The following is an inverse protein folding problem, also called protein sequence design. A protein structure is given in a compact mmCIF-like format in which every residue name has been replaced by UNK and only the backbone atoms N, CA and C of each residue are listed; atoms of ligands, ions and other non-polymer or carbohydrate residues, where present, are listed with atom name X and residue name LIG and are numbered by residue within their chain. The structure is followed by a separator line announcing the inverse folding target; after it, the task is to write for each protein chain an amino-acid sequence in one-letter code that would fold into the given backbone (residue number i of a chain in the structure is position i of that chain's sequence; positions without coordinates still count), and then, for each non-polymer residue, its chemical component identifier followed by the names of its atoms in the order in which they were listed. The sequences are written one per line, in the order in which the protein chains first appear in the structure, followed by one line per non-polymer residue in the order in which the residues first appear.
data_IF_953293628441
#
_entry.id   IF_953293628441
#
_cell.length_a   1.000
_cell.length_b   1.000
_cell.length_c   1.000
_cell.angle_alpha   90.00
_cell.angle_beta   90.00
_cell.angle_gamma   90.00
#
_symmetry.space_group_name_H-M   'P 1'
#
loop_
_entity.id
_entity.type
_entity.pdbx_description
1 polymer ?
#
# COMPACT_ATOMS: atom_id res chain seq x y z
N UNK A 1 -8.36 13.33 17.09
CA UNK A 1 -7.99 12.08 17.79
C UNK A 1 -7.17 12.36 19.24
N UNK A 2 -7.19 13.52 19.23
CA UNK A 2 -6.31 13.73 20.60
C UNK A 2 -4.66 13.56 20.94
N UNK A 3 -4.68 13.19 21.43
CA UNK A 3 -3.10 12.54 22.05
C UNK A 3 -3.00 11.20 20.99
N UNK A 4 -3.77 10.66 20.43
CA UNK A 4 -3.76 8.78 19.89
C UNK A 4 -3.15 9.74 18.52
N UNK A 5 -3.69 10.70 17.86
CA UNK A 5 -2.40 10.59 16.30
C UNK A 5 -1.24 11.15 16.84
N UNK A 6 -0.21 9.80 16.12
CA UNK A 6 1.32 10.30 16.53
C UNK A 6 1.89 10.42 15.21
N UNK A 7 2.65 11.09 14.89
CA UNK A 7 3.78 11.48 14.05
C UNK A 7 5.08 12.17 14.70
N UNK A 8 5.94 11.65 14.77
CA UNK A 8 7.25 10.93 15.40
C UNK A 8 8.11 12.11 14.29
N UNK A 9 8.34 12.02 13.48
CA UNK A 9 9.16 12.11 11.90
C UNK A 9 7.98 12.70 10.79
N UNK A 10 7.34 13.27 10.89
CA UNK A 10 6.44 13.86 10.08
C UNK A 10 5.67 15.48 10.47
N UNK A 11 6.11 16.27 9.93
CA UNK A 11 5.53 17.69 10.09
C UNK A 11 4.93 18.45 8.92
N UNK A 12 4.46 19.68 9.45
CA UNK A 12 4.13 20.49 7.97
C UNK A 12 4.21 21.85 8.39
N UNK A 13 4.43 22.72 7.33
CA UNK A 13 4.88 23.92 6.96
C UNK A 13 3.96 24.80 7.23
N UNK A 14 3.55 25.18 8.50
CA UNK A 14 2.12 26.38 9.17
C UNK A 14 2.57 27.20 8.09
N UNK A 15 0.82 27.68 7.48
CA UNK A 15 0.81 28.59 6.62
C UNK A 15 0.48 29.39 6.90
N UNK A 16 0.48 30.04 8.31
CA UNK A 16 0.61 31.30 8.62
C UNK A 16 1.93 31.85 9.44
N UNK A 17 2.59 30.78 9.69
CA UNK A 17 3.93 31.38 10.56
C UNK A 17 5.07 30.73 9.69
N UNK A 18 4.87 30.10 8.84
CA UNK A 18 5.99 29.39 7.51
C UNK A 18 7.10 28.25 8.50
N UNK A 19 6.61 27.92 9.85
CA UNK A 19 7.40 27.01 11.07
C UNK A 19 7.24 25.78 10.43
N UNK A 20 8.04 24.76 10.76
CA UNK A 20 8.19 23.38 10.34
C UNK A 20 7.08 22.89 11.89
N UNK A 21 6.31 22.53 12.18
CA UNK A 21 5.59 21.91 13.08
C UNK A 21 4.50 20.66 13.12
N UNK A 22 5.03 19.47 14.05
CA UNK A 22 4.29 18.56 14.18
C UNK A 22 2.65 18.38 13.82
N UNK A 23 2.25 17.57 12.76
CA UNK A 23 0.77 17.04 12.19
C UNK A 23 0.25 16.19 13.20
N UNK A 24 0.87 15.92 14.47
CA UNK A 24 0.31 14.86 15.13
C UNK A 24 1.21 15.58 16.84
N UNK A 25 1.06 14.45 17.79
CA UNK A 25 1.70 14.35 18.83
C UNK A 25 3.20 13.42 18.13
N UNK A 26 4.32 13.96 18.84
CA UNK A 26 5.61 13.81 18.24
C UNK A 26 5.93 12.18 19.58
N UNK A 27 5.17 11.87 20.53
CA UNK A 27 5.15 10.67 21.38
C UNK A 27 4.23 10.90 22.23
N UNK A 28 3.92 9.91 22.60
CA UNK A 28 2.66 9.86 23.89
C UNK A 28 3.04 8.92 24.69
N UNK A 29 2.56 9.25 26.37
CA UNK A 29 2.69 8.35 27.53
C UNK A 29 0.84 8.05 28.30
N UNK A 30 1.15 7.07 28.38
CA UNK A 30 -0.26 6.74 28.91
C UNK A 30 -0.60 5.43 29.42
N UNK A 31 -1.39 5.14 30.61
CA UNK A 31 -1.67 4.09 30.86
C UNK A 31 -3.11 3.29 30.66
N UNK A 32 -2.50 2.05 30.20
CA UNK A 32 -3.32 0.57 29.79
C UNK A 32 -4.53 0.44 30.79
N UNK A 33 -5.73 0.17 30.78
CA UNK A 33 -6.99 -0.22 31.66
C UNK A 33 -6.27 -0.98 32.59
N UNK A 34 -5.40 -1.84 32.66
CA UNK A 34 -4.49 -2.58 33.58
C UNK A 34 -3.21 -2.15 34.60
N UNK A 35 -2.83 -1.03 33.95
CA UNK A 35 -2.25 -0.50 34.69
C UNK A 35 -0.80 -0.60 34.20
N UNK A 36 -0.68 -0.81 32.85
CA UNK A 36 0.91 -1.06 31.95
C UNK A 36 1.03 0.71 31.64
N UNK A 37 2.27 0.73 31.46
CA UNK A 37 3.16 2.42 31.11
C UNK A 37 3.27 1.97 30.12
N UNK A 38 2.72 2.46 29.21
CA UNK A 38 3.48 2.79 27.39
C UNK A 38 3.87 3.97 27.05
N UNK A 39 5.25 4.11 26.59
CA UNK A 39 5.83 5.02 25.60
C UNK A 39 5.32 4.93 24.15
N UNK A 40 4.50 5.67 23.62
CA UNK A 40 4.52 5.37 22.30
C UNK A 40 4.83 6.56 21.45
N UNK A 41 5.42 6.05 20.26
CA UNK A 41 5.87 6.76 18.95
C UNK A 41 5.03 6.42 17.64
N UNK A 42 5.29 7.71 16.63
CA UNK A 42 4.68 7.47 15.38
C UNK A 42 5.54 7.72 14.41
N UNK A 43 5.59 6.83 13.33
CA UNK A 43 7.00 6.76 12.49
C UNK A 43 6.40 6.29 10.99
N UNK A 44 6.96 6.98 9.83
CA UNK A 44 6.35 6.96 8.53
C UNK A 44 7.69 6.67 8.23
N UNK A 45 7.96 5.70 7.16
CA UNK A 45 9.19 5.61 6.16
C UNK A 45 9.77 6.72 5.56
N UNK A 46 10.93 6.33 5.37
CA UNK A 46 11.08 7.33 4.29
C UNK A 46 10.61 8.17 2.84
N UNK A 47 9.52 8.66 3.33
CA UNK A 47 8.68 8.58 1.80
C UNK A 47 9.01 10.10 1.15
N UNK A 48 9.78 9.96 0.01
CA UNK A 48 10.13 10.85 -0.99
C UNK A 48 9.34 11.78 -1.79
N UNK A 49 7.90 10.99 -1.64
CA UNK A 49 6.37 11.90 -2.68
C UNK A 49 6.12 12.57 -2.02
N UNK A 50 6.01 13.44 -0.77
CA UNK A 50 5.22 14.52 0.20
C UNK A 50 5.14 16.07 -0.64
N UNK A 51 3.93 15.99 -0.55
CA UNK A 51 3.88 17.89 -0.98
C UNK A 51 4.92 18.60 -0.57
N UNK A 52 5.70 19.77 -1.21
CA UNK A 52 6.16 20.60 -0.41
C UNK A 52 6.38 21.46 0.76
N UNK A 53 5.23 21.17 1.10
CA UNK A 53 5.41 22.21 2.73
C UNK A 53 4.75 20.88 3.47
N UNK A 54 5.24 19.29 3.28
CA UNK A 54 5.27 18.27 4.23
C UNK A 54 6.34 18.19 4.21
N UNK A 55 7.36 17.68 5.83
CA UNK A 55 8.24 17.58 6.09
C UNK A 55 8.76 15.96 6.69
N UNK A 56 9.59 15.08 6.10
CA UNK A 56 9.75 13.65 6.41
C UNK A 56 11.04 13.49 7.09
N UNK A 57 11.18 13.86 8.22
CA UNK A 57 12.72 13.09 8.40
C UNK A 57 13.08 11.91 8.96
N UNK A 58 13.91 11.46 7.89
CA UNK A 58 14.95 10.06 8.63
C UNK A 58 14.62 9.46 9.79
N UNK A 59 14.27 8.27 9.88
CA UNK A 59 14.19 8.08 11.56
C UNK A 59 15.56 7.48 12.10
N UNK A 60 16.20 7.78 11.41
CA UNK A 60 18.03 7.67 11.97
C UNK A 60 18.36 8.56 12.43
N UNK A 61 17.99 10.18 12.05
CA UNK A 61 18.49 10.99 12.27
C UNK A 61 17.22 11.74 13.48
N UNK A 62 15.80 11.08 13.44
CA UNK A 62 14.60 11.69 14.39
C UNK A 62 14.79 11.21 15.93
N UNK A 63 15.52 9.99 16.06
CA UNK A 63 16.20 9.06 16.86
C UNK A 63 16.93 9.93 17.70
N UNK A 64 17.89 10.80 17.34
CA UNK A 64 18.72 11.06 17.83
C UNK A 64 18.58 12.70 18.60
N UNK A 65 17.06 13.40 18.08
CA UNK A 65 16.94 14.55 18.96
C UNK A 65 16.68 14.38 20.25
N UNK A 66 16.80 15.75 21.08
CA UNK A 66 16.34 15.84 22.27
C UNK A 66 15.13 15.08 22.82
N UNK A 67 13.89 15.74 22.10
CA UNK A 67 12.95 15.17 22.56
C UNK A 67 12.91 13.61 22.72
N UNK A 68 13.15 12.84 21.76
CA UNK A 68 13.66 11.31 21.78
C UNK A 68 13.76 10.83 22.79
N UNK A 69 15.39 11.78 22.90
CA UNK A 69 16.24 11.15 24.09
C UNK A 69 15.47 11.81 25.57
N UNK A 70 14.99 12.64 25.34
CA UNK A 70 14.18 12.94 26.88
C UNK A 70 13.02 11.74 27.46
N UNK A 71 12.85 11.39 26.53
CA UNK A 71 11.11 10.72 26.11
C UNK A 71 12.13 9.37 26.49
N UNK A 72 12.91 8.81 26.39
CA UNK A 72 13.25 7.61 27.03
C UNK A 72 13.84 7.64 28.41
N UNK A 73 13.61 8.96 29.02
CA UNK A 73 13.90 8.60 30.60
C UNK A 73 12.83 8.56 31.09
N UNK A 74 11.96 8.63 31.01
CA UNK A 74 10.45 7.98 31.54
C UNK A 74 10.50 6.68 31.79
N UNK A 75 9.79 6.17 33.32
CA UNK A 75 9.66 5.20 33.93
C UNK A 75 8.31 4.49 33.23
N UNK A 76 8.23 3.65 32.37
CA UNK A 76 7.54 2.68 31.31
C UNK A 76 7.97 1.39 31.43
N UNK A 77 6.73 0.33 31.11
CA UNK A 77 6.90 -0.83 31.10
C UNK A 77 6.89 -1.44 29.95
N UNK A 78 6.29 -0.39 28.25
CA UNK A 78 6.61 -0.98 27.16
C UNK A 78 6.77 0.06 26.18
N UNK A 79 7.60 0.11 25.03
CA UNK A 79 7.81 0.99 24.37
C UNK A 79 6.59 0.18 22.92
N UNK A 80 5.67 1.38 22.03
CA UNK A 80 4.97 1.05 21.36
C UNK A 80 5.01 1.88 20.31
N UNK A 81 5.76 1.53 18.94
CA UNK A 81 6.08 2.05 17.96
C UNK A 81 4.68 1.68 16.70
N UNK A 82 4.06 2.27 16.47
CA UNK A 82 3.25 2.61 15.38
C UNK A 82 3.32 3.44 14.21
N UNK A 83 3.26 2.80 13.27
CA UNK A 83 3.83 3.51 11.70
C UNK A 83 2.85 3.03 10.53
N UNK A 84 2.85 3.82 9.67
CA UNK A 84 3.54 3.76 8.45
C UNK A 84 4.83 3.18 8.08
N UNK A 85 5.10 1.91 8.58
CA UNK A 85 6.56 1.88 8.06
C UNK A 85 6.70 0.13 7.53
N UNK A 86 7.18 -0.82 7.12
CA UNK A 86 7.13 -2.13 7.34
C UNK A 86 8.26 -2.04 8.20
N UNK A 87 8.06 -3.70 9.00
CA UNK A 87 8.42 -4.19 9.75
C UNK A 87 9.63 -4.34 9.48
N UNK A 88 10.35 -4.44 8.67
CA UNK A 88 11.28 -5.43 8.49
C UNK A 88 12.21 -4.44 7.90
N UNK A 89 12.18 -3.13 7.42
CA UNK A 89 12.44 -1.64 6.91
C UNK A 89 14.05 -1.18 7.65
N UNK A 90 14.54 -0.76 7.70
CA UNK A 90 16.17 0.29 7.98
C UNK A 90 15.22 1.04 9.23
N UNK A 91 14.70 1.45 8.69
CA UNK A 91 13.66 2.83 8.80
C UNK A 91 12.87 2.21 10.64
N UNK A 92 12.35 0.95 10.38
CA UNK A 92 11.93 0.51 11.29
C UNK A 92 12.90 -0.20 12.53
N UNK A 93 13.59 -0.88 12.37
CA UNK A 93 15.25 -0.94 13.08
C UNK A 93 15.99 0.00 13.46
N UNK A 94 15.64 1.39 13.17
CA UNK A 94 16.50 2.70 13.82
C UNK A 94 16.25 3.20 15.11
N UNK A 95 14.67 3.17 15.04
CA UNK A 95 14.18 2.91 15.84
C UNK A 95 14.00 2.00 17.28
N UNK A 96 14.23 0.85 17.10
CA UNK A 96 14.50 -0.01 17.56
C UNK A 96 15.61 -0.13 18.69
N UNK A 97 16.56 0.11 17.23
CA UNK A 97 17.88 0.42 18.07
C UNK A 97 18.46 0.90 19.12
N UNK A 98 17.36 2.32 18.72
CA UNK A 98 17.61 4.01 19.54
C UNK A 98 17.02 2.94 20.89
N UNK A 99 16.30 2.43 20.89
CA UNK A 99 15.41 2.21 21.98
C UNK A 99 16.16 1.62 23.19
N UNK A 100 16.86 0.16 22.75
CA UNK A 100 17.86 -1.29 22.73
C UNK A 100 18.85 -0.03 23.42
N UNK A 101 19.21 1.06 22.93
CA UNK A 101 20.55 1.39 23.36
C UNK A 101 20.16 2.41 24.89
N UNK A 102 19.61 2.22 25.16
CA UNK A 102 18.33 3.37 26.35
C UNK A 102 18.47 2.27 26.90
N UNK A 103 17.82 1.53 26.91
CA UNK A 103 17.18 0.41 27.30
C UNK A 103 17.05 -1.16 26.72
N UNK A 104 18.30 -1.78 27.25
CA UNK A 104 18.81 -3.46 26.85
C UNK A 104 17.72 -4.04 26.73
N UNK A 105 16.43 -4.56 27.89
CA UNK A 105 15.60 -5.04 28.05
C UNK A 105 14.43 -5.10 27.91
N UNK A 106 14.00 -3.43 27.67
CA UNK A 106 12.36 -3.04 27.63
C UNK A 106 11.70 -3.61 26.86
N UNK A 107 10.37 -4.42 26.95
CA UNK A 107 9.54 -4.84 26.00
C UNK A 107 9.22 -3.28 24.40
N UNK A 108 9.68 -3.97 23.38
CA UNK A 108 9.41 -3.43 22.85
C UNK A 108 8.17 -3.96 21.91
N UNK A 109 7.09 -3.39 21.26
CA UNK A 109 5.55 -3.63 20.30
C UNK A 109 5.67 -2.72 18.87
N UNK A 110 6.25 -3.34 17.81
CA UNK A 110 6.01 -2.50 16.39
C UNK A 110 4.71 -2.99 15.79
N UNK A 111 3.87 -2.26 15.30
CA UNK A 111 2.82 -2.31 14.15
C UNK A 111 3.11 -1.23 13.29
N UNK A 112 3.08 -2.35 12.03
CA UNK A 112 3.62 -1.55 10.52
C UNK A 112 2.47 -1.67 9.81
N UNK A 113 3.08 -1.24 8.77
CA UNK A 113 2.14 -1.56 7.40
C UNK A 113 3.04 -1.38 5.93
N UNK A 114 2.59 -0.13 5.46
CA UNK A 114 3.13 0.19 3.67
C UNK A 114 3.05 -1.14 2.85
N UNK A 115 3.47 -2.18 2.83
CA UNK A 115 3.93 -3.37 2.17
C UNK A 115 2.64 -4.02 1.60
N UNK A 116 1.33 -3.88 2.18
CA UNK A 116 0.11 -4.60 2.45
C UNK A 116 0.51 -5.99 2.33
N UNK A 117 1.17 -6.05 3.42
CA UNK A 117 1.01 -7.91 3.10
C UNK A 117 0.69 -8.40 4.98
N UNK A 118 0.77 -9.26 5.55
CA UNK A 118 0.81 -9.98 6.55
C UNK A 118 1.84 -10.52 6.90
N UNK A 119 2.80 -9.78 7.96
CA UNK A 119 4.03 -10.26 8.60
C UNK A 119 4.19 -9.67 9.84
N UNK A 120 4.82 -10.60 10.82
CA UNK A 120 5.65 -10.73 11.56
C UNK A 120 6.76 -11.27 12.26
N UNK A 121 7.34 -10.38 12.71
CA UNK A 121 9.35 -10.19 12.59
C UNK A 121 9.51 -10.30 14.38
N UNK A 122 10.19 -10.86 14.96
CA UNK A 122 11.07 -11.00 16.11
C UNK A 122 12.59 -10.43 16.09
N UNK A 123 12.52 -9.04 16.22
CA UNK A 123 14.55 -8.18 16.33
C UNK A 123 14.83 -9.05 18.00
N UNK A 124 14.56 -9.48 18.63
CA UNK A 124 15.23 -10.21 19.67
C UNK A 124 13.98 -10.82 20.38
N UNK A 125 14.39 -11.09 21.54
CA UNK A 125 13.64 -12.17 22.75
C UNK A 125 12.48 -11.20 23.27
N UNK A 126 12.59 -9.56 22.93
CA UNK A 126 11.09 -8.89 24.10
C UNK A 126 10.89 -7.85 22.85
N UNK A 127 11.14 -8.07 21.54
CA UNK A 127 10.70 -6.66 20.94
C UNK A 127 10.68 -7.51 19.21
N UNK A 128 8.97 -6.95 19.45
CA UNK A 128 8.34 -7.97 18.07
C UNK A 128 7.66 -6.89 17.09
N UNK A 129 7.55 -7.02 15.56
CA UNK A 129 7.16 -6.00 14.63
C UNK A 129 5.69 -6.77 14.14
N UNK A 130 4.49 -6.38 14.08
CA UNK A 130 2.96 -7.05 13.21
C UNK A 130 2.81 -5.83 12.18
N UNK A 131 2.76 -6.37 11.04
CA UNK A 131 1.86 -5.82 9.73
C UNK A 131 0.28 -6.98 9.36
N UNK A 132 -0.38 -5.78 9.08
CA UNK A 132 -1.80 -6.37 9.28
C UNK A 132 -2.25 -6.45 7.72
N UNK A 133 -1.72 -7.33 6.72
CA UNK A 133 -2.03 -6.81 5.17
C UNK A 133 -2.49 -5.40 4.57
N UNK A 134 -3.91 -5.42 4.04
CA UNK A 134 -4.41 -4.46 3.76
C UNK A 134 -5.91 -4.69 3.07
N UNK A 135 -6.52 -3.30 3.09
CA UNK A 135 -7.77 -3.33 2.78
C UNK A 135 -9.20 -3.79 3.34
N UNK A 136 -8.88 -3.46 4.26
CA UNK A 136 -9.65 -4.08 5.36
C UNK A 136 -9.95 -5.72 4.86
N UNK A 137 -9.01 -6.25 4.28
CA UNK A 137 -9.16 -7.88 4.07
C UNK A 137 -8.79 -8.70 5.59
N UNK A 138 -7.63 -8.18 6.53
CA UNK A 138 -7.17 -8.36 7.11
C UNK A 138 -7.37 -7.55 8.54
N UNK A 139 -7.48 -8.10 10.03
CA UNK A 139 -7.70 -7.93 11.18
C UNK A 139 -6.26 -8.65 11.85
N UNK A 140 -5.39 -7.79 12.01
CA UNK A 140 -3.85 -8.25 12.95
C UNK A 140 -4.38 -8.20 14.49
N UNK A 141 -3.63 -9.45 14.81
CA UNK A 141 -3.66 -9.72 16.61
C UNK A 141 -2.29 -10.24 16.84
N UNK A 142 -2.14 -9.54 17.99
CA UNK A 142 -1.09 -9.93 18.82
C UNK A 142 -1.32 -9.40 20.29
N UNK A 143 -0.47 -10.81 20.97
CA UNK A 143 -0.95 -11.33 22.89
C UNK A 143 0.55 -11.05 23.29
N UNK A 144 0.99 -10.68 24.31
CA UNK A 144 2.41 -10.69 24.87
C UNK A 144 2.16 -10.73 26.26
N UNK A 145 2.95 -11.79 26.44
CA UNK A 145 2.46 -12.19 28.43
C UNK A 145 4.02 -11.80 28.94
N UNK A 146 4.46 -11.66 29.84
CA UNK A 146 6.02 -11.78 30.46
C UNK A 146 6.43 -9.86 30.65
N UNK A 147 5.19 -8.73 30.42
CA UNK A 147 5.58 -7.64 30.24
C UNK A 147 5.35 -7.31 32.09
N UNK A 148 4.60 -7.58 32.68
CA UNK A 148 5.00 -7.30 34.38
C UNK A 148 5.34 -8.63 35.25
N UNK A 149 6.24 -8.86 34.51
CA UNK A 149 7.74 -10.17 35.60
C UNK A 149 7.74 -8.93 36.61
N UNK A 150 8.04 -9.13 37.59
CA UNK A 150 8.97 -8.28 38.98
C UNK A 150 10.07 -8.78 39.10
N UNK A 151 10.63 -9.85 38.42
CA UNK A 151 12.10 -9.83 38.07
C UNK A 151 12.53 -8.55 37.49
N UNK A 152 11.84 -7.96 35.99
CA UNK A 152 12.29 -7.08 34.99
C UNK A 152 11.51 -5.55 35.54
N UNK A 153 11.41 -5.35 36.98
CA UNK A 153 10.98 -4.37 37.31
C UNK A 153 12.88 -3.59 37.60
N UNK A 154 14.14 -4.86 37.36
CA UNK A 154 15.51 -3.90 37.44
C UNK A 154 15.52 -4.73 35.99
N UNK A 155 15.75 -3.39 34.85
CA UNK A 155 15.80 -3.88 33.39
C UNK A 155 17.31 -5.20 33.63
N UNK A 156 18.30 -4.65 34.04
CA UNK A 156 19.54 -5.94 34.01
C UNK A 156 19.32 -7.08 34.34
N UNK A 157 17.94 -7.19 35.08
CA UNK A 157 17.71 -8.74 35.42
C UNK A 157 16.71 -9.40 34.36
N UNK A 158 16.42 -8.88 32.98
CA UNK A 158 15.85 -9.61 31.76
C UNK A 158 16.54 -9.29 30.44
N UNK A 159 17.67 -8.74 31.06
CA UNK A 159 18.55 -9.05 29.43
C UNK A 159 18.43 -11.04 29.18
N UNK A 160 18.11 -11.24 28.01
CA UNK A 160 18.60 -12.91 27.64
C UNK A 160 17.12 -13.29 28.43
N UNK A 161 16.03 -12.61 28.97
CA UNK A 161 14.67 -13.69 28.87
C UNK A 161 13.43 -13.11 28.21
N UNK A 162 12.98 -14.25 27.73
CA UNK A 162 11.97 -14.06 26.53
C UNK A 162 11.05 -13.27 27.28
N UNK A 163 9.63 -12.75 26.13
CA UNK A 163 8.93 -12.55 26.55
C UNK A 163 7.78 -13.67 25.61
N UNK A 164 6.54 -14.09 26.45
CA UNK A 164 5.23 -15.03 25.49
C UNK A 164 4.87 -14.41 24.24
N UNK A 165 4.98 -14.50 23.41
CA UNK A 165 4.44 -13.64 22.00
C UNK A 165 3.04 -14.55 21.51
N UNK A 166 2.03 -14.35 20.93
CA UNK A 166 1.12 -14.59 20.35
C UNK A 166 0.48 -14.23 19.09
N UNK A 167 0.64 -14.27 17.66
CA UNK A 167 0.20 -13.39 16.61
C UNK A 167 -0.85 -14.38 15.79
N UNK A 168 -1.88 -13.42 15.04
CA UNK A 168 -3.03 -14.18 14.80
C UNK A 168 -3.46 -13.48 13.28
N UNK A 169 -3.71 -13.20 11.63
CA UNK A 169 -4.23 -12.69 11.08
C UNK A 169 -5.64 -13.02 10.58
N UNK A 170 -6.65 -12.18 11.11
CA UNK A 170 -7.80 -12.57 10.91
C UNK A 170 -8.61 -12.31 9.47
N UNK A 171 -9.36 -12.97 8.97
CA UNK A 171 -9.82 -12.89 8.28
C UNK A 171 -11.25 -11.53 8.37
N UNK A 172 -11.44 -11.00 7.85
CA UNK A 172 -12.40 -9.51 7.97
C UNK A 172 -13.80 -9.82 7.83
N UNK A 173 -14.43 -10.71 7.91
CA UNK A 173 -15.71 -11.09 7.85
C UNK A 173 -16.48 -11.42 9.44
N UNK A 174 -17.79 -11.90 9.31
CA UNK A 174 -18.44 -11.90 10.06
C UNK A 174 -18.78 -12.82 10.84
N UNK A 175 -17.92 -14.21 10.13
CA UNK A 175 -17.72 -15.25 10.57
C UNK A 175 -17.15 -15.46 11.28
N UNK A 176 -15.78 -15.11 10.53
CA UNK A 176 -14.67 -15.25 12.24
C UNK A 176 -14.35 -13.60 13.38
N UNK A 177 -15.07 -13.13 12.69
CA UNK A 177 -15.74 -11.87 13.89
C UNK A 177 -16.55 -12.74 15.16
N UNK A 178 -17.56 -13.57 15.05
CA UNK A 178 -18.52 -14.12 15.44
C UNK A 178 -17.30 -15.31 16.30
N UNK A 179 -16.60 -15.53 15.37
CA UNK A 179 -15.82 -16.86 15.96
C UNK A 179 -15.23 -16.49 17.35
N UNK A 180 -14.57 -15.13 16.90
CA UNK A 180 -13.47 -15.17 18.30
C UNK A 180 -13.80 -14.17 19.03
N UNK A 181 -15.38 -13.62 18.56
CA UNK A 181 -15.72 -12.34 19.69
C UNK A 181 -16.75 -13.24 20.65
N UNK A 182 -17.69 -14.07 20.53
CA UNK A 182 -18.38 -14.86 21.25
C UNK A 182 -18.07 -15.76 22.04
N UNK A 183 -18.12 -16.15 23.35
CA UNK A 183 -17.75 -17.07 23.82
C UNK A 183 -18.92 -18.54 23.72
N UNK A 184 -20.43 -18.01 22.96
CA UNK A 184 -21.58 -18.99 22.26
C UNK A 184 -22.06 -18.48 21.50
N UNK A 185 -22.59 -19.95 20.23
CA UNK A 185 -22.94 -19.49 19.20
C UNK A 185 -23.92 -18.59 19.29
N UNK A 186 -25.23 -19.16 20.24
CA UNK A 186 -26.74 -18.43 20.45
C UNK A 186 -26.16 -16.64 21.06
N UNK A 187 -25.04 -16.14 21.47
CA UNK A 187 -24.61 -14.89 21.70
C UNK A 187 -25.05 -13.50 20.64
N UNK A 188 -25.90 -12.66 21.04
CA UNK A 188 -25.90 -11.82 19.96
C UNK A 188 -24.36 -10.93 19.70
N UNK A 189 -24.14 -10.77 18.32
CA UNK A 189 -23.02 -10.43 18.06
C UNK A 189 -23.13 -8.53 17.55
N UNK A 190 -24.52 -8.67 16.95
CA UNK A 190 -24.63 -7.12 16.79
C UNK A 190 -24.83 -6.28 17.40
N UNK A 191 -24.13 -5.12 17.57
CA UNK A 191 -24.54 -3.87 18.48
C UNK A 191 -25.68 -2.85 17.93
N UNK A 192 -26.22 -2.24 18.66
CA UNK A 192 -26.82 -1.35 18.06
C UNK A 192 -25.83 -0.27 17.59
N UNK A 193 -24.87 0.45 17.65
CA UNK A 193 -23.75 1.27 17.44
C UNK A 193 -23.45 0.56 16.31
N UNK A 194 -23.17 -0.78 15.26
CA UNK A 194 -22.61 -1.19 14.89
C UNK A 194 -23.34 -1.15 13.69
N UNK A 195 -24.71 -1.62 14.03
CA UNK A 195 -26.07 -1.42 13.03
C UNK A 195 -26.20 0.06 12.34
N UNK A 196 -25.76 0.90 13.47
CA UNK A 196 -25.61 2.48 13.63
C UNK A 196 -24.94 2.97 12.46
N UNK A 197 -23.82 2.56 12.40
CA UNK A 197 -22.57 2.95 11.50
C UNK A 197 -22.78 2.51 10.15
N UNK A 198 -23.35 0.82 10.19
CA UNK A 198 -23.63 0.26 8.55
C UNK A 198 -24.65 1.03 7.79
N UNK A 199 -25.75 1.40 8.72
CA UNK A 199 -26.82 1.89 7.64
C UNK A 199 -26.40 3.80 7.04
N UNK A 200 -25.03 4.33 8.69
CA UNK A 200 -24.69 5.54 7.63
C UNK A 200 -23.97 5.33 7.20
N UNK A 201 -22.79 3.94 6.74
CA UNK A 201 -22.31 3.98 5.56
C UNK A 201 -23.20 3.51 4.25
N UNK A 202 -23.70 2.49 4.62
CA UNK A 202 -24.99 2.43 3.04
C UNK A 202 -25.61 3.77 2.84
N UNK A 203 -26.30 4.76 3.41
CA UNK A 203 -26.27 5.81 3.45
C UNK A 203 -25.58 6.72 2.45
N UNK A 204 -24.26 7.41 2.57
CA UNK A 204 -23.47 7.84 2.30
C UNK A 204 -22.92 6.85 0.72
N UNK A 205 -22.79 5.62 0.71
CA UNK A 205 -22.72 4.99 -0.16
C UNK A 205 -23.84 5.54 -2.04
N UNK A 206 -25.09 5.72 -0.84
CA UNK A 206 -26.00 5.82 -1.87
C UNK A 206 -25.78 6.97 -2.39
N UNK A 207 -25.97 8.23 -1.61
CA UNK A 207 -25.70 9.64 -1.08
C UNK A 207 -24.62 9.74 -2.86
N UNK A 208 -23.81 9.42 -2.78
CA UNK A 208 -22.40 9.33 -3.62
C UNK A 208 -22.65 8.85 -5.00
N UNK A 209 -23.71 7.81 -5.36
CA UNK A 209 -23.93 6.99 -6.63
C UNK A 209 -23.28 6.22 -6.36
N UNK A 210 -22.37 5.26 -5.64
CA UNK A 210 -20.93 4.83 -6.21
C UNK A 210 -21.24 3.46 -6.58
N UNK A 211 -22.63 3.05 -6.79
CA UNK A 211 -23.22 2.06 -6.78
C UNK A 211 -23.71 2.04 -8.35
N UNK A 212 -23.33 2.79 -9.17
CA UNK A 212 -23.91 2.88 -10.53
C UNK A 212 -23.52 1.99 -11.95
N UNK A 213 -23.78 1.51 -12.16
CA UNK A 213 -23.18 0.67 -13.12
C UNK A 213 -22.93 1.45 -14.57
N UNK A 214 -21.72 1.21 -14.56
CA UNK A 214 -21.40 2.25 -15.74
C UNK A 214 -20.87 0.89 -17.10
N UNK A 215 -21.17 -0.51 -17.10
CA UNK A 215 -21.24 -1.46 -18.02
C UNK A 215 -21.05 -2.65 -17.30
N UNK A 216 -20.49 -3.97 -17.69
CA UNK A 216 -20.77 -5.27 -17.09
C UNK A 216 -19.89 -6.10 -17.61
N UNK A 217 -17.99 -6.10 -17.09
CA UNK A 217 -17.48 -6.73 -17.23
C UNK A 217 -17.66 -8.13 -17.60
N UNK A 218 -16.67 -8.57 -18.97
CA UNK A 218 -16.97 -10.10 -19.29
C UNK A 218 -16.33 -11.05 -18.80
N UNK A 219 -15.45 -11.05 -17.77
CA UNK A 219 -14.31 -11.91 -17.20
C UNK A 219 -13.84 -11.21 -16.19
N UNK A 220 -13.20 -11.99 -15.24
CA UNK A 220 -12.31 -11.52 -14.15
C UNK A 220 -10.82 -11.43 -14.73
N UNK A 221 -10.39 -9.94 -14.22
CA UNK A 221 -9.32 -9.52 -14.79
C UNK A 221 -8.58 -9.28 -13.27
N UNK A 222 -7.38 -10.00 -13.48
CA UNK A 222 -6.23 -9.99 -12.34
C UNK A 222 -5.26 -9.07 -12.19
N UNK A 223 -4.48 -8.50 -10.87
CA UNK A 223 -3.87 -7.34 -11.18
C UNK A 223 -2.55 -8.27 -11.31
N UNK A 224 -2.16 -9.31 -10.52
CA UNK A 224 -0.85 -9.97 -10.07
C UNK A 224 -1.36 -11.65 -10.11
N UNK A 225 -2.57 -12.31 -10.26
CA UNK A 225 -2.64 -13.48 -10.43
C UNK A 225 -2.11 -14.83 -11.39
N UNK A 226 -2.25 -13.63 -12.78
CA UNK A 226 -1.27 -14.25 -14.14
C UNK A 226 -0.59 -13.76 -14.66
N UNK A 227 -0.01 -14.06 -15.59
CA UNK A 227 1.27 -13.72 -16.47
C UNK A 227 0.63 -12.45 -17.28
N UNK A 228 1.34 -11.39 -17.51
CA UNK A 228 1.30 -10.31 -17.72
C UNK A 228 0.69 -10.34 -19.80
N UNK A 229 1.16 -11.41 -20.26
CA UNK A 229 0.41 -11.95 -21.77
C UNK A 229 -0.78 -12.80 -21.63
N UNK A 230 -1.18 -12.82 -20.49
CA UNK A 230 -2.21 -13.58 -20.18
C UNK A 230 -3.36 -12.86 -20.59
N UNK A 231 -5.23 -13.38 -21.12
CA UNK A 231 -6.07 -12.56 -21.27
C UNK A 231 -6.91 -12.01 -20.44
N UNK A 232 -6.86 -13.31 -18.97
CA UNK A 232 -7.12 -12.47 -17.25
C UNK A 232 -6.23 -11.30 -16.55
N UNK A 233 -5.02 -11.50 -17.20
CA UNK A 233 -4.60 -9.98 -16.73
C UNK A 233 -4.85 -8.56 -16.57
N UNK A 234 -5.00 -8.04 -15.43
CA UNK A 234 -5.60 -6.57 -15.95
C UNK A 234 -4.81 -5.52 -16.33
N UNK A 235 -3.31 -5.71 -16.34
CA UNK A 235 -2.42 -5.33 -17.01
C UNK A 235 -2.29 -5.48 -18.15
N UNK A 236 -2.93 -6.76 -18.68
CA UNK A 236 -2.75 -7.04 -20.54
C UNK A 236 -3.83 -6.00 -20.74
N UNK A 237 -4.90 -5.90 -20.37
CA UNK A 237 -6.11 -5.35 -20.64
C UNK A 237 -6.20 -3.68 -20.59
N UNK A 238 -5.48 -3.13 -19.37
CA UNK A 238 -5.32 -1.76 -19.40
C UNK A 238 -4.07 -1.67 -20.58
N UNK A 239 -2.99 -1.86 -20.52
CA UNK A 239 -2.14 -1.59 -21.84
C UNK A 239 -2.66 -1.91 -23.40
N UNK A 240 -3.20 -2.91 -23.84
CA UNK A 240 -3.71 -3.33 -25.27
C UNK A 240 -5.53 -2.93 -25.22
N UNK A 241 -5.89 -2.67 -24.41
CA UNK A 241 -7.70 -2.27 -24.60
C UNK A 241 -8.06 -0.68 -24.02
N UNK A 242 -7.64 -0.64 -22.76
CA UNK A 242 -7.68 1.14 -22.31
C UNK A 242 -7.07 1.93 -22.63
N UNK A 243 -5.70 1.89 -22.54
CA UNK A 243 -4.71 2.76 -22.95
C UNK A 243 -5.07 3.21 -24.17
N UNK A 244 -5.22 2.79 -25.41
CA UNK A 244 -5.39 3.22 -26.57
C UNK A 244 -6.75 3.94 -26.99
N UNK A 245 -7.62 2.87 -26.18
CA UNK A 245 -9.09 3.68 -26.34
C UNK A 245 -9.06 4.65 -25.69
N UNK A 246 -8.83 5.40 -24.15
CA UNK A 246 -9.93 6.22 -23.52
C UNK A 246 -8.33 7.71 -23.43
N UNK A 247 -7.29 7.00 -23.83
CA UNK A 247 -6.03 8.24 -24.06
C UNK A 247 -5.51 8.47 -25.25
N UNK A 248 -5.33 7.83 -26.03
CA UNK A 248 -4.88 7.88 -27.31
C UNK A 248 -5.78 8.89 -28.08
N UNK A 249 -4.73 9.84 -28.12
CA UNK A 249 -5.61 11.16 -29.03
C UNK A 249 -5.17 10.79 -30.58
N UNK A 250 -6.20 10.71 -31.48
CA UNK A 250 -6.00 10.52 -32.88
C UNK A 250 -5.86 11.67 -33.85
N UNK A 251 -6.67 12.89 -33.00
CA UNK A 251 -6.05 13.84 -34.04
C UNK A 251 -5.08 14.49 -33.83
N UNK A 252 -4.01 14.24 -33.29
CA UNK A 252 -2.51 14.25 -33.52
C UNK A 252 -1.96 13.98 -34.99
N UNK A 253 -1.07 14.58 -34.92
CA UNK A 253 -0.01 14.41 -36.11
C UNK A 253 0.94 12.99 -36.55
N UNK A 254 1.35 13.03 -35.44
CA UNK A 254 2.25 11.70 -34.65
C UNK A 254 0.90 10.50 -34.20
N UNK A 255 1.39 9.14 -34.62
CA UNK A 255 1.23 8.56 -33.56
C UNK A 255 1.34 7.98 -32.47
N UNK A 256 1.28 7.34 -31.52
CA UNK A 256 1.03 7.56 -30.13
C UNK A 256 1.40 5.87 -29.28
N UNK A 257 2.33 6.40 -28.26
CA UNK A 257 2.64 4.86 -26.80
C UNK A 257 2.16 6.08 -26.11
N UNK A 258 1.51 5.33 -25.00
CA UNK A 258 0.99 5.64 -23.60
C UNK A 258 1.62 4.42 -22.59
N UNK A 259 2.77 5.02 -21.70
CA UNK A 259 3.14 4.18 -20.57
C UNK A 259 2.55 4.70 -18.56
N UNK A 260 2.35 3.93 -18.17
CA UNK A 260 1.68 3.53 -16.79
C UNK A 260 2.51 2.87 -16.19
N UNK A 261 3.08 3.14 -14.66
CA UNK A 261 3.58 1.91 -13.87
C UNK A 261 2.60 1.41 -13.44
N UNK A 262 2.42 0.14 -13.44
CA UNK A 262 1.52 -1.01 -12.59
C UNK A 262 0.98 -0.22 -11.45
N UNK A 263 1.49 -0.06 -10.70
CA UNK A 263 1.11 0.45 -9.33
C UNK A 263 -0.29 1.29 -9.48
N UNK A 264 -0.05 1.67 -10.77
CA UNK A 264 -1.38 2.80 -10.31
C UNK A 264 -2.83 2.38 -10.31
N UNK A 265 -2.48 0.59 -10.59
CA UNK A 265 -3.72 -0.42 -10.59
C UNK A 265 -3.52 -0.81 -9.24
N UNK A 266 -4.96 -0.89 -8.65
CA UNK A 266 -4.63 -1.07 -7.24
C UNK A 266 -5.22 -2.41 -6.94
N UNK A 267 -6.14 -3.30 -7.61
CA UNK A 267 -7.35 -4.23 -7.18
C UNK A 267 -7.78 -4.90 -8.59
N UNK A 268 -8.00 -6.09 -8.49
CA UNK A 268 -8.76 -7.26 -9.88
C UNK A 268 -10.00 -6.43 -9.76
N UNK A 269 -10.27 -7.01 -11.04
CA UNK A 269 -12.04 -6.25 -11.53
C UNK A 269 -12.87 -7.49 -11.87
N UNK A 270 -13.62 -7.89 -10.97
CA UNK A 270 -14.10 -9.36 -10.87
C UNK A 270 -15.06 -9.29 -11.83
N UNK A 271 -15.47 -10.32 -12.50
CA UNK A 271 -16.60 -10.82 -13.94
C UNK A 271 -18.24 -9.59 -13.52
N UNK A 272 -18.85 -9.18 -14.18
CA UNK A 272 -20.48 -8.81 -13.83
C UNK A 272 -19.92 -7.12 -14.00
N UNK A 273 -21.09 -6.46 -12.70
CA UNK A 273 -21.59 -5.10 -12.69
C UNK A 273 -20.17 -4.26 -12.29
N UNK A 274 -19.51 -3.61 -13.21
CA UNK A 274 -18.50 -2.59 -13.18
C UNK A 274 -19.44 -0.81 -12.94
N UNK A 275 -19.25 -0.85 -11.23
CA UNK A 275 -19.37 0.37 -10.90
C UNK A 275 -18.60 1.66 -10.86
N UNK A 276 -19.30 2.85 -10.37
CA UNK A 276 -18.32 3.79 -9.88
C UNK A 276 -17.34 3.58 -9.05
N UNK A 277 -17.88 2.71 -8.01
CA UNK A 277 -16.76 2.64 -6.86
C UNK A 277 -16.10 1.55 -7.50
N UNK A 278 -15.86 0.59 -8.59
CA UNK A 278 -14.82 0.22 -8.79
C UNK A 278 -13.99 0.42 -10.05
N UNK A 279 -14.71 1.84 -9.89
CA UNK A 279 -13.04 2.50 -10.96
C UNK A 279 -12.38 3.26 -9.87
N UNK A 280 -12.69 3.64 -8.17
CA UNK A 280 -11.75 3.80 -7.30
C UNK A 280 -10.84 2.74 -7.07
N UNK A 281 -11.69 1.73 -6.60
CA UNK A 281 -11.15 0.39 -6.14
C UNK A 281 -9.77 0.19 -7.62
N UNK A 282 -9.92 -0.18 -8.71
CA UNK A 282 -8.91 -0.37 -9.63
C UNK A 282 -8.02 0.48 -9.93
N UNK A 283 -8.87 2.07 -9.76
CA UNK A 283 -7.60 3.04 -10.21
C UNK A 283 -8.08 4.50 -10.07
N UNK A 284 -7.44 4.65 -8.27
CA UNK A 284 -7.93 5.55 -7.52
C UNK A 284 -7.04 7.35 -7.89
N UNK A 285 -5.81 6.69 -8.94
CA UNK A 285 -4.98 7.75 -9.08
C UNK A 285 -5.88 8.90 -9.96
N UNK A 286 -5.76 10.75 -9.84
CA UNK A 286 -6.00 11.67 -10.51
C UNK A 286 -4.84 12.02 -11.31
N UNK A 287 -3.65 10.41 -11.71
CA UNK A 287 -2.64 11.32 -12.25
C UNK A 287 -3.21 11.94 -13.66
N UNK A 288 -2.35 13.19 -14.41
CA UNK A 288 -2.58 13.19 -15.47
C UNK A 288 -1.63 12.66 -16.73
N UNK A 289 -1.93 12.88 -17.51
CA UNK A 289 -0.94 12.05 -19.01
C UNK A 289 -0.06 13.81 -19.62
N UNK A 290 1.34 13.59 -19.19
CA UNK A 290 1.85 14.35 -20.35
C UNK A 290 2.72 13.71 -21.77
N UNK A 291 3.19 14.44 -22.35
CA UNK A 291 4.25 13.37 -23.30
C UNK A 291 5.40 14.68 -24.05
N UNK A 292 6.13 14.12 -25.05
CA UNK A 292 6.46 14.34 -25.80
C UNK A 292 6.79 13.71 -27.31
N UNK A 293 7.18 14.52 -28.01
CA UNK A 293 6.91 13.87 -29.93
C UNK A 293 8.85 13.32 -29.38
N UNK A 294 8.91 12.22 -29.94
CA UNK A 294 10.08 11.56 -30.23
C UNK A 294 10.84 10.73 -30.67
N UNK A 295 11.83 10.86 -32.12
CA UNK A 295 12.31 9.21 -32.67
C UNK A 295 11.60 8.14 -32.24
N UNK A 296 11.06 7.22 -33.39
CA UNK A 296 10.60 5.92 -32.87
C UNK A 296 11.67 4.90 -32.82
N UNK A 297 12.99 5.20 -32.57
CA UNK A 297 14.00 4.37 -32.11
C UNK A 297 13.96 4.82 -30.50
N UNK A 298 13.83 5.85 -29.85
CA UNK A 298 13.72 5.76 -28.69
C UNK A 298 12.34 5.09 -27.83
N UNK A 299 11.28 5.69 -28.71
CA UNK A 299 9.99 5.14 -28.03
C UNK A 299 9.88 3.96 -28.19
N UNK A 300 10.45 3.12 -28.90
CA UNK A 300 10.58 1.03 -28.63
C UNK A 300 11.40 1.11 -27.50
N UNK A 301 12.33 1.92 -27.13
CA UNK A 301 13.30 1.60 -26.15
C UNK A 301 12.69 1.67 -25.16
N UNK A 302 12.02 3.27 -24.66
CA UNK A 302 11.40 3.65 -23.07
C UNK A 302 10.67 2.23 -21.69
N UNK A 303 10.14 1.56 -22.78
CA UNK A 303 9.76 0.86 -21.93
C UNK A 303 10.78 -0.29 -21.14
N UNK A 304 11.73 -0.37 -21.79
CA UNK A 304 12.57 -1.79 -21.29
C UNK A 304 13.27 -0.50 -20.37
N UNK A 305 13.75 0.08 -20.67
CA UNK A 305 14.99 1.17 -19.58
C UNK A 305 13.61 1.90 -18.04
N UNK A 306 12.73 1.69 -18.21
CA UNK A 306 11.70 1.71 -17.43
C UNK A 306 11.58 0.55 -16.21
N UNK A 307 11.54 -0.42 -17.06
CA UNK A 307 11.36 -1.69 -16.47
C UNK A 307 12.78 -2.48 -15.54
N UNK A 308 14.14 -1.66 -15.67
CA UNK A 308 15.47 -1.58 -15.16
C UNK A 308 15.55 -0.88 -14.40
N UNK A 309 14.63 0.61 -14.49
CA UNK A 309 14.92 1.81 -13.28
C UNK A 309 15.04 1.00 -11.75
N UNK A 310 15.49 1.28 -11.09
CA UNK A 310 15.06 1.64 -9.65
C UNK A 310 13.38 1.75 -9.15
N UNK A 311 13.05 0.80 -8.98
CA UNK A 311 11.30 0.68 -8.31
C UNK A 311 10.55 -0.30 -7.55
N UNK A 312 10.17 1.08 -6.37
CA UNK A 312 9.96 0.26 -4.76
C UNK A 312 8.80 -0.58 -5.21
N UNK A 313 8.93 -1.60 -5.74
CA UNK A 313 7.76 -3.17 -5.59
C UNK A 313 7.32 -3.49 -4.47
N UNK A 314 6.51 -4.12 -3.97
CA UNK A 314 6.63 -4.89 -2.47
C UNK A 314 7.03 -6.19 -3.58
N UNK A 315 8.07 -6.51 -1.95
CA UNK A 315 8.88 -7.72 -1.74
C UNK A 315 7.71 -8.32 -1.28
N UNK A 316 7.13 -9.45 -2.01
CA UNK A 316 5.99 -10.34 -1.78
C UNK A 316 7.08 -11.43 -1.95
N UNK A 317 7.15 -12.36 -0.77
CA UNK A 317 7.67 -13.84 -0.71
C UNK A 317 6.24 -14.73 -1.59
N UNK A 318 6.78 -15.51 -2.58
CA UNK A 318 5.54 -16.01 -3.08
C UNK A 318 4.63 -17.00 -2.47
N UNK A 319 3.43 -17.34 -1.95
CA UNK A 319 2.37 -18.17 -1.56
C UNK A 319 3.29 -19.45 -1.47
N UNK A 320 3.53 -20.52 -0.83
CA UNK A 320 3.57 -22.14 -0.98
C UNK A 320 2.02 -22.44 -1.70
N UNK A 321 2.61 -22.92 -3.04
CA UNK A 321 1.57 -23.36 -3.50
C UNK A 321 0.73 -24.60 -2.21
N UNK A 322 -0.02 -24.15 -2.19
CA UNK A 322 -1.38 -25.13 -1.81
C UNK A 322 -2.62 -25.41 -2.51
N UNK A 323 -3.08 -26.20 -2.80
CA UNK A 323 -3.97 -26.21 -4.05
C UNK A 323 -5.36 -27.16 -3.65
N UNK A 324 -4.81 -27.19 -2.51
CA UNK A 324 -6.65 -27.70 -1.52
C UNK A 324 -8.34 -27.51 -2.23
N UNK A 325 -8.29 -27.82 -3.14
CA UNK A 325 -9.45 -27.52 -3.43
C UNK A 325 -10.88 -27.66 -2.77
N UNK A 326 -11.12 -28.41 -1.63
CA UNK A 326 -11.89 -27.87 -0.10
C UNK A 326 -11.82 -26.42 0.39
N UNK A 327 -10.48 -25.97 0.33
CA UNK A 327 -10.49 -24.59 0.77
C UNK A 327 -10.50 -23.36 0.17
N UNK A 328 -11.27 -22.32 0.95
CA UNK A 328 -11.61 -20.92 0.51
C UNK A 328 -10.18 -20.11 -0.08
N UNK A 329 -10.32 -19.94 -1.23
CA UNK A 329 -8.76 -19.16 -1.56
C UNK A 329 -8.21 -17.63 -0.41
N UNK A 330 -7.28 -17.64 -0.29
CA UNK A 330 -6.60 -16.98 0.80
C UNK A 330 -5.27 -16.66 1.19
N UNK A 331 -4.84 -15.55 2.01
CA UNK A 331 -3.40 -15.97 2.05
C UNK A 331 -3.03 -16.79 3.29
N UNK A 332 -1.54 -17.64 2.55
CA UNK A 332 -1.09 -18.34 3.82
C UNK A 332 0.33 -17.67 3.94
N UNK A 333 0.05 -17.29 4.81
CA UNK A 333 1.37 -16.22 5.35
C UNK A 333 2.57 -17.38 6.06
N UNK A 334 3.57 -17.42 5.76
CA UNK A 334 4.74 -17.42 6.63
C UNK A 334 5.78 -15.95 6.46
N UNK A 335 6.34 -16.36 8.55
CA UNK A 335 6.77 -15.07 8.78
C UNK A 335 7.83 -15.70 9.90
N UNK A 336 8.18 -14.73 10.50
CA UNK A 336 9.29 -15.90 11.34
C UNK A 336 8.86 -16.41 12.56
N UNK A 337 7.76 -16.57 12.99
CA UNK A 337 7.00 -17.78 13.64
C UNK A 337 6.96 -19.16 12.97
N UNK A 338 7.38 -19.12 10.97
CA UNK A 338 6.69 -20.36 10.60
C UNK A 338 5.08 -19.72 9.54
N UNK A 339 4.27 -20.61 9.72
CA UNK A 339 2.92 -20.96 9.09
C UNK A 339 2.22 -20.86 10.09
N UNK A 340 0.72 -20.89 10.38
CA UNK A 340 -0.53 -21.00 11.54
C UNK A 340 -0.40 -19.52 12.02
N UNK A 341 -0.19 -18.28 11.48
CA UNK A 341 -0.81 -16.96 11.76
C UNK A 341 -2.41 -16.69 11.30
N UNK A 342 -2.42 -17.20 10.15
CA UNK A 342 -3.32 -17.12 9.79
C UNK A 342 -4.73 -18.06 10.93
N UNK A 343 -5.90 -17.27 10.80
CA UNK A 343 -6.89 -17.91 11.43
C UNK A 343 -7.52 -18.85 11.15
N UNK A 344 -8.11 -19.06 9.49
CA UNK A 344 -7.91 -20.22 9.17
C UNK A 344 -7.31 -20.79 8.01
N UNK A 345 -7.59 -21.92 7.66
CA UNK A 345 -6.89 -22.77 6.57
C UNK A 345 -7.03 -22.72 4.91
N UNK A 346 -6.09 -21.67 4.39
CA UNK A 346 -6.83 -21.19 3.19
C UNK A 346 -6.07 -22.20 1.80
N UNK A 347 -6.64 -22.26 0.57
CA UNK A 347 -5.84 -22.57 -0.73
C UNK A 347 -5.37 -21.58 -0.65
N UNK A 348 -3.69 -20.87 -1.22
CA UNK A 348 -2.94 -20.20 -1.55
C UNK A 348 -3.54 -19.48 -3.07
N UNK A 349 -3.62 -18.03 -2.71
CA UNK A 349 -3.82 -16.85 -4.19
C UNK A 349 -2.81 -17.42 -5.26
N UNK A 350 -3.09 -16.89 -5.96
CA UNK A 350 -2.07 -17.53 -7.19
C UNK A 350 -1.08 -16.20 -7.51
N UNK A 351 0.07 -15.83 -7.18
CA UNK A 351 0.77 -14.65 -7.67
C UNK A 351 1.81 -14.79 -8.69
N UNK A 352 2.14 -13.50 -8.88
CA UNK A 352 2.75 -13.83 -10.69
C UNK A 352 3.68 -11.99 -10.44
N UNK A 353 4.84 -12.05 -10.82
CA UNK A 353 5.69 -10.82 -10.70
C UNK A 353 5.67 -10.35 -11.88
N UNK A 354 4.93 -9.17 -11.75
CA UNK A 354 4.42 -8.28 -13.36
C UNK A 354 5.51 -7.55 -13.50
N UNK A 355 5.29 -6.85 -14.39
CA UNK A 355 6.54 -5.64 -15.13
C UNK A 355 5.91 -4.56 -14.14
N UNK A 356 7.23 -3.32 -13.94
CA UNK A 356 7.20 -2.54 -12.99
C UNK A 356 5.94 -1.46 -13.97
N UNK A 357 6.33 -1.14 -15.12
CA UNK A 357 5.65 -0.62 -16.18
C UNK A 357 5.09 -1.04 -17.16
N UNK A 358 3.99 -1.11 -17.65
CA UNK A 358 3.33 -1.21 -19.24
C UNK A 358 2.70 -0.23 -20.19
N UNK A 359 3.14 -0.23 -21.45
CA UNK A 359 2.69 0.63 -22.59
C UNK A 359 1.54 0.37 -23.34
N UNK A 360 0.89 0.70 -23.92
CA UNK A 360 -0.02 0.48 -25.08
C UNK A 360 0.89 -0.13 -26.30
N UNK A 361 0.57 -0.41 -27.38
CA UNK A 361 1.12 -1.39 -28.58
C UNK A 361 1.84 -0.22 -28.82
N UNK A 362 3.06 -0.46 -29.18
CA UNK A 362 4.19 0.49 -30.39
C UNK A 362 3.00 0.43 -31.59
N UNK A 363 3.07 1.82 -32.24
CA UNK A 363 3.06 1.86 -33.57
C UNK A 363 3.29 1.02 -34.93
N UNK A 364 2.37 0.33 -35.45
CA UNK A 364 3.51 -0.32 -36.81
C UNK A 364 3.65 0.43 -37.97
N UNK A 365 4.97 0.04 -38.67
CA UNK A 365 5.41 0.30 -40.12
C UNK A 365 5.98 1.89 -40.77
N UNK A 366 6.65 2.63 -38.87
CA UNK A 366 7.64 3.45 -39.14
C UNK A 366 8.65 3.00 -38.97
N UNK A 367 9.95 3.64 -39.13
CA UNK A 367 11.09 3.58 -39.32
C UNK A 367 11.80 4.48 -38.08
N UNK A 368 13.14 4.27 -38.19
CA UNK A 368 13.40 4.71 -36.97
C UNK A 368 13.39 5.89 -36.71
N UNK A 369 13.55 7.07 -37.41
CA UNK A 369 13.45 8.46 -37.40
C UNK A 369 12.21 9.11 -37.65
N UNK A 370 11.13 8.56 -37.87
CA UNK A 370 9.33 8.87 -37.65
C UNK A 370 9.32 9.48 -36.72
N UNK A 371 8.39 9.84 -36.40
CA UNK A 371 8.18 10.81 -35.13
C UNK A 371 7.01 10.21 -34.87
N UNK A 372 6.92 10.14 -32.80
CA UNK A 372 5.82 8.94 -32.64
C UNK A 372 5.66 10.09 -30.87
N UNK A 373 4.64 10.35 -30.51
CA UNK A 373 4.02 11.00 -29.36
C UNK A 373 4.82 10.04 -28.44
N UNK A 374 5.20 10.08 -27.37
CA UNK A 374 5.06 9.48 -26.32
C UNK A 374 4.42 10.10 -24.87
N UNK A 375 3.36 9.66 -25.02
CA UNK A 375 2.82 9.76 -23.15
C UNK A 375 2.83 8.84 -22.10
N UNK A 376 2.91 9.49 -20.83
CA UNK A 376 3.16 9.59 -19.75
C UNK A 376 2.51 9.79 -18.05
N UNK A 377 2.71 9.03 -17.05
CA UNK A 377 2.04 9.83 -16.53
C UNK A 377 2.75 10.90 -15.28
N UNK A 378 2.14 12.03 -15.28
CA UNK A 378 2.99 13.42 -14.64
C UNK A 378 4.03 13.00 -13.35
N UNK A 379 3.60 12.51 -12.58
CA UNK A 379 4.19 12.01 -11.23
C UNK A 379 5.63 11.50 -11.72
N UNK A 380 6.00 10.80 -12.84
CA UNK A 380 7.23 10.12 -12.91
C UNK A 380 8.13 10.59 -14.17
N UNK A 381 8.12 12.18 -14.66
CA UNK A 381 8.39 12.59 -15.48
C UNK A 381 10.08 12.50 -14.85
N UNK A 382 10.77 12.85 -13.88
CA UNK A 382 11.79 12.93 -13.30
C UNK A 382 12.14 11.60 -13.45
N UNK A 383 11.79 10.36 -13.80
CA UNK A 383 12.43 8.94 -14.32
C UNK A 383 12.30 9.23 -15.55
N UNK A 384 11.42 9.71 -16.34
CA UNK A 384 10.99 9.83 -17.68
C UNK A 384 12.38 10.22 -18.77
N UNK A 385 12.34 12.00 -17.93
CA UNK A 385 13.53 12.83 -18.60
C UNK A 385 14.92 12.25 -18.66
N UNK A 386 15.71 11.59 -17.94
CA UNK A 386 16.91 11.05 -17.89
C UNK A 386 17.01 9.79 -19.09
N UNK A 387 15.63 9.10 -18.70
CA UNK A 387 15.77 8.07 -20.06
C UNK A 387 16.10 8.32 -21.28
N UNK A 388 15.19 8.98 -21.15
CA UNK A 388 14.68 10.03 -22.87
C UNK A 388 16.51 10.65 -23.74
N UNK A 389 17.18 10.59 -22.35
CA UNK A 389 18.30 11.82 -22.70
C UNK A 389 19.57 10.63 -23.37
N UNK A 390 19.13 9.43 -22.75
CA UNK A 390 19.71 8.21 -22.51
C UNK A 390 19.93 8.19 -23.99
N UNK A 391 18.22 7.62 -24.20
CA UNK A 391 17.86 7.14 -25.90
C UNK A 391 18.24 7.85 -26.46
N UNK A 392 17.99 9.67 -26.26
CA UNK A 392 18.05 10.11 -27.35
C UNK A 392 19.15 11.11 -27.19
N UNK A 393 20.31 11.27 -27.24
CA UNK A 393 21.51 12.64 -26.60
C UNK A 393 21.89 13.66 -26.98
N UNK A 394 20.80 13.58 -28.61
CA UNK A 394 21.42 14.84 -29.20
C UNK A 394 19.81 16.09 -28.98
N UNK A 395 18.55 15.65 -28.39
CA UNK A 395 17.61 15.94 -28.39
C UNK A 395 17.29 16.42 -26.63
N UNK A 396 16.79 17.86 -26.26
CA UNK A 396 16.26 18.24 -24.68
C UNK A 396 14.65 17.71 -25.11
N UNK A 397 13.80 16.78 -24.53
CA UNK A 397 12.97 17.27 -24.38
C UNK A 397 12.38 18.19 -23.33
N UNK A 398 11.28 18.56 -23.31
CA UNK A 398 10.12 19.19 -22.05
C UNK A 398 8.86 18.46 -22.37
N UNK A 399 8.19 18.02 -21.16
CA UNK A 399 6.74 17.28 -21.00
C UNK A 399 6.21 18.59 -21.27
N UNK A 400 4.98 18.00 -22.07
CA UNK A 400 3.60 18.88 -22.58
C UNK A 400 2.33 17.84 -22.13
N UNK A 401 1.27 18.67 -21.46
CA UNK A 401 -0.11 18.27 -21.56
C UNK A 401 -0.34 17.11 -22.52
N UNK A 402 -1.07 15.88 -22.34
CA UNK A 402 -1.18 15.33 -23.64
C UNK A 402 -2.92 15.15 -23.42
N UNK A 403 -3.52 14.79 -22.88
CA UNK A 403 -5.04 14.63 -22.62
C UNK A 403 -5.70 15.58 -21.79
N UNK A 404 -6.62 17.01 -21.90
CA UNK A 404 -7.20 17.20 -21.29
C UNK A 404 -7.79 17.18 -19.92
N UNK A 405 -8.21 16.65 -18.97
CA UNK A 405 -9.52 16.27 -17.76
C UNK A 405 -9.84 14.53 -18.19
N UNK A 406 -8.93 13.95 -18.89
CA UNK A 406 -8.35 12.89 -18.51
C UNK A 406 -7.72 11.97 -17.81
N UNK A 407 -7.54 11.74 -16.80
CA UNK A 407 -6.64 10.89 -15.72
C UNK A 407 -6.91 9.17 -15.99
N UNK A 408 -5.75 8.79 -15.33
CA UNK A 408 -5.41 7.48 -14.96
C UNK A 408 -6.53 6.80 -14.29
N UNK A 409 -7.57 7.65 -13.79
CA UNK A 409 -8.93 7.01 -12.65
C UNK A 409 -10.28 7.26 -14.03
N UNK A 410 -10.54 8.33 -14.81
CA UNK A 410 -11.18 8.45 -16.04
C UNK A 410 -11.13 7.70 -17.01
N UNK A 411 -9.99 6.90 -17.36
CA UNK A 411 -9.98 6.46 -18.53
C UNK A 411 -10.99 4.71 -18.43
N UNK A 412 -11.13 4.50 -16.88
CA UNK A 412 -12.00 2.99 -16.70
C UNK A 412 -13.40 3.87 -17.09
N UNK A 413 -13.74 4.76 -16.45
CA UNK A 413 -15.17 5.44 -16.97
C UNK A 413 -15.76 4.92 -18.30
N UNK A 414 -14.47 5.62 -18.94
CA UNK A 414 -14.72 5.90 -20.61
C UNK A 414 -14.51 4.35 -20.88
N UNK A 415 -13.64 3.58 -21.09
CA UNK A 415 -13.77 2.71 -21.46
C UNK A 415 -15.24 1.57 -21.08
N UNK A 416 -15.10 1.43 -19.99
CA UNK A 416 -16.76 1.03 -19.56
C UNK A 416 -17.80 0.70 -19.95
N UNK A 417 -17.81 2.40 -19.72
CA UNK A 417 -19.23 2.97 -20.71
C UNK A 417 -19.08 2.28 -22.42
N UNK A 418 -18.10 2.31 -22.49
CA UNK A 418 -17.67 2.70 -24.45
C UNK A 418 -18.27 0.82 -24.75
N UNK A 419 -17.30 -0.04 -23.90
CA UNK A 419 -17.07 -1.21 -24.17
C UNK A 419 -17.73 -2.62 -23.43
N UNK A 420 -18.37 -2.20 -22.15
CA UNK A 420 -19.13 -2.90 -21.51
C UNK A 420 -20.34 -2.42 -21.12
N UNK A 421 -20.76 -1.24 -21.51
CA UNK A 421 -21.91 -0.68 -21.30
C UNK A 421 -23.16 -1.10 -22.22
N UNK A 422 -23.02 -2.10 -23.41
CA UNK A 422 -24.45 -2.23 -23.83
C UNK A 422 -24.66 -4.12 -23.21
N UNK A 423 -23.45 -4.38 -22.39
CA UNK A 423 -23.63 -6.02 -22.22
C UNK A 423 -24.66 -5.94 -20.89
N UNK A 424 -25.25 -7.18 -20.78
CA UNK A 424 -26.09 -7.50 -19.34
C UNK A 424 -25.44 -7.73 -18.89
N UNK A 425 -25.53 -7.82 -17.47
CA UNK A 425 -24.90 -8.19 -15.96
C UNK A 425 -25.22 -9.40 -15.82
N UNK A 426 -25.00 -10.41 -15.54
CA UNK A 426 -25.47 -11.74 -15.45
C UNK A 426 -25.01 -11.91 -13.75
#
# INVERSE_FOLDING_TARGET
WGKRYLTSNTFIKDAHTNKTVPIGNLYNKFRMKFGTRVMSYGFLYNFVGAANNTVIEPSNVTVTLPWFQRSLKEDVDVYLIVGHVPVRWAEAKNVINAIRAAHPSKPILLFGGHLHVRDFTAYDSRAYGLSAGRFMETLGWMSVSGIHDRACRIEANCVGKNLTVSRRYLDTNVHTYKTHALAHPKQRFDTWKGRKITNEITQQRKALGLSTVLGCAPQDYYLDRYPYADNRSLLNLVANEILPFSIIDKTRPNPAVVLINSGSQRFDVAKGAFTIDDTYVVSPFHDDFVYATVPYKAAKNILNALNKAPFQKRDVTPPVASSNVSLTPGYVTKDDYGYGGDDWPHSSIPYVVTPNYVSSPLPTGLGDNDLVDVAWLSFFTNLMMPILKTLDPTTTYTAQPYVVGITTNEMWPIYAKAKWGNSTCD
#
